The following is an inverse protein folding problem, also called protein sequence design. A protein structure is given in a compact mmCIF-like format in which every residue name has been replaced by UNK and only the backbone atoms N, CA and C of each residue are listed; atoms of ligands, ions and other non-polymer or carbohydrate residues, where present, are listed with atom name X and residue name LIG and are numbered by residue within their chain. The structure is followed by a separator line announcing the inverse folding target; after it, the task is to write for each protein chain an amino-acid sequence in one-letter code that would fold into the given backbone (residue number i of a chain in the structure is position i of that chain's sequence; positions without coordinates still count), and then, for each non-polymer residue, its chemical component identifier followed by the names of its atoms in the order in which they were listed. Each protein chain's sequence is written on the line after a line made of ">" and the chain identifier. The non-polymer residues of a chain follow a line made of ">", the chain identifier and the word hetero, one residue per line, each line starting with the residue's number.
data_IF_925681419701
#
_entry.id   IF_925681419701
#
_cell.length_a   1.000
_cell.length_b   1.000
_cell.length_c   1.000
_cell.angle_alpha   90.00
_cell.angle_beta   90.00
_cell.angle_gamma   90.00
#
_symmetry.space_group_name_H-M   'P 1'
#
loop_
_entity.id
_entity.type
_entity.pdbx_description
1 polymer ?
#
# COMPACT_ATOMS: atom_id res chain seq x y z
N UNK A 1 3.07 -17.95 9.55
CA UNK A 1 3.54 -17.08 8.83
C UNK A 1 2.48 -16.70 7.80
N UNK A 2 1.33 -16.42 8.20
CA UNK A 2 0.07 -15.65 7.57
C UNK A 2 -0.72 -14.48 7.89
N UNK A 3 -0.10 -14.27 9.19
CA UNK A 3 -1.00 -12.70 10.12
C UNK A 3 -0.79 -11.28 9.94
N UNK A 4 1.04 -11.65 9.24
CA UNK A 4 1.90 -10.20 8.98
C UNK A 4 1.29 -9.45 7.40
N UNK A 5 0.49 -10.48 6.53
CA UNK A 5 0.26 -10.11 5.27
C UNK A 5 -1.31 -9.53 5.03
N UNK A 6 -1.85 -10.34 5.68
CA UNK A 6 -3.68 -10.21 6.13
C UNK A 6 -3.45 -8.38 6.66
N UNK A 7 -2.55 -7.82 8.03
CA UNK A 7 -2.18 -7.03 8.38
C UNK A 7 -1.44 -6.06 7.65
N UNK A 8 -0.92 -5.82 6.51
CA UNK A 8 -0.30 -4.96 5.76
C UNK A 8 -1.08 -4.32 4.89
N UNK A 9 -2.03 -5.66 4.42
CA UNK A 9 -2.85 -5.28 3.45
C UNK A 9 -4.27 -4.32 3.76
N UNK A 10 -4.43 -4.67 5.09
CA UNK A 10 -5.29 -3.41 5.69
C UNK A 10 -4.96 -2.76 5.85
N UNK A 11 -3.85 -2.24 6.48
CA UNK A 11 -2.94 -0.86 6.45
C UNK A 11 -2.85 -0.18 5.48
N UNK A 12 -2.96 -1.08 4.26
CA UNK A 12 -2.40 -0.11 3.06
C UNK A 12 -4.20 0.19 2.52
N UNK A 13 -5.14 -0.29 2.04
CA UNK A 13 -6.64 -0.32 2.11
C UNK A 13 -6.81 0.86 3.43
N UNK A 14 -6.54 1.20 4.33
CA UNK A 14 -6.90 1.99 5.60
C UNK A 14 -6.44 3.14 5.27
N UNK A 15 -5.07 3.23 4.96
CA UNK A 15 -3.83 4.57 4.48
C UNK A 15 -5.12 4.89 3.43
N UNK A 16 -5.16 4.10 2.27
CA UNK A 16 -6.01 4.43 1.04
C UNK A 16 -7.32 5.16 0.94
N UNK A 17 -8.16 4.55 2.35
CA UNK A 17 -9.33 5.57 2.25
C UNK A 17 -9.10 6.41 3.11
N UNK A 18 -8.07 6.62 4.04
CA UNK A 18 -8.12 8.08 5.00
C UNK A 18 -7.48 8.79 3.57
N UNK A 19 -6.74 9.06 2.75
CA UNK A 19 -6.08 10.00 1.63
C UNK A 19 -7.20 10.58 0.48
N UNK A 20 -8.39 9.53 0.43
CA UNK A 20 -9.81 10.02 -0.11
C UNK A 20 -10.80 10.35 0.58
N UNK A 21 -10.56 10.33 1.86
CA UNK A 21 -11.80 11.01 2.74
C UNK A 21 -10.66 12.25 3.18
N UNK A 22 -10.09 12.50 3.02
CA UNK A 22 -8.60 14.12 3.40
C UNK A 22 -8.96 15.04 1.99
N UNK A 23 -9.05 14.24 0.57
CA UNK A 23 -9.14 14.80 -0.70
C UNK A 23 -11.16 15.52 -0.61
N UNK A 24 -12.10 14.38 -0.07
CA UNK A 24 -12.91 14.67 -0.31
C UNK A 24 -13.39 15.96 0.69
N UNK A 25 -12.90 15.51 1.58
CA UNK A 25 -13.64 17.17 2.67
C UNK A 25 -12.72 18.18 2.65
N UNK A 26 -11.36 18.38 1.52
CA UNK A 26 -10.89 19.49 1.08
C UNK A 26 -9.47 19.49 1.95
N UNK A 27 -8.87 18.98 2.83
CA UNK A 27 -8.09 18.99 3.63
C UNK A 27 -6.21 18.45 2.67
N UNK A 28 -6.68 18.05 1.53
CA UNK A 28 -5.84 17.95 1.03
C UNK A 28 -5.92 18.58 -0.43
N UNK A 29 -4.78 19.63 -1.62
CA UNK A 29 -5.35 19.34 -2.85
C UNK A 29 -5.21 17.73 -4.01
N UNK A 30 -5.56 18.03 -4.99
CA UNK A 30 -5.24 17.08 -5.82
C UNK A 30 -3.60 16.59 -6.03
N UNK A 31 -2.84 17.93 -6.06
CA UNK A 31 -1.28 17.38 -6.27
C UNK A 31 -0.76 16.24 -4.90
N UNK A 32 -1.53 16.46 -3.65
CA UNK A 32 -1.33 15.80 -2.48
C UNK A 32 -1.99 14.77 -2.42
N UNK A 33 -3.30 14.23 -3.10
CA UNK A 33 -3.81 13.02 -3.23
C UNK A 33 -3.12 12.24 -4.45
N UNK A 34 -2.54 12.69 -5.34
CA UNK A 34 -1.81 11.89 -6.03
C UNK A 34 -0.81 11.38 -5.64
N UNK A 35 0.45 12.15 -4.92
CA UNK A 35 1.55 11.50 -4.42
C UNK A 35 1.47 10.67 -3.52
N UNK A 36 0.17 10.76 -2.53
CA UNK A 36 0.16 9.71 -1.32
C UNK A 36 -0.84 8.63 -1.82
N UNK A 37 -1.58 8.46 -3.28
CA UNK A 37 -1.82 7.51 -3.80
C UNK A 37 -0.56 6.61 -4.39
N UNK A 38 0.15 7.46 -4.98
CA UNK A 38 1.29 6.86 -5.68
C UNK A 38 2.60 6.20 -4.54
N UNK A 39 2.62 7.04 -3.98
CA UNK A 39 3.42 5.97 -2.17
C UNK A 39 2.51 4.87 -1.93
N UNK A 40 0.73 4.94 -1.61
CA UNK A 40 0.56 3.67 -0.85
C UNK A 40 0.45 2.17 -1.95
N UNK A 41 0.68 2.95 -4.09
CA UNK A 41 1.25 1.78 -5.16
C UNK A 41 1.99 1.52 -4.83
N UNK A 42 2.88 2.20 -4.41
CA UNK A 42 4.98 1.71 -4.04
C UNK A 42 4.63 1.04 -3.10
N UNK A 43 4.34 1.47 -2.35
CA UNK A 43 4.37 0.35 -1.13
C UNK A 43 3.52 -1.46 -1.36
N UNK A 44 2.48 -1.41 -2.19
CA UNK A 44 2.04 -2.48 -2.60
C UNK A 44 2.92 -3.27 -3.16
N UNK A 45 3.50 -2.42 -4.12
CA UNK A 45 4.36 -3.23 -5.19
C UNK A 45 5.82 -3.97 -4.55
N UNK A 46 6.24 -2.74 -3.85
CA UNK A 46 7.34 -3.78 -3.18
C UNK A 46 7.12 -4.40 -2.12
N UNK A 47 6.18 -4.90 -1.38
CA UNK A 47 5.06 -5.86 -0.99
C UNK A 47 5.02 -7.23 -1.62
N UNK A 48 4.85 -6.66 -2.62
CA UNK A 48 4.66 -8.17 -4.12
C UNK A 48 5.57 -8.86 -4.59
N UNK A 49 6.60 -8.04 -4.73
CA UNK A 49 8.08 -8.42 -5.52
C UNK A 49 8.99 -8.74 -4.11
N UNK A 50 8.95 -8.46 -2.76
CA UNK A 50 9.24 -9.40 -1.87
C UNK A 50 8.93 -11.14 -1.69
N UNK A 51 8.13 -10.69 -1.84
CA UNK A 51 7.00 -12.10 -1.88
C UNK A 51 7.37 -12.70 -3.14
N UNK A 52 7.51 -12.27 -4.44
CA UNK A 52 7.57 -13.47 -5.35
C UNK A 52 9.11 -13.36 -5.35
N UNK A 53 10.35 -12.91 -4.90
CA UNK A 53 11.69 -13.18 -4.13
C UNK A 53 11.88 -14.46 -3.33
N UNK A 54 11.05 -14.05 -2.02
CA UNK A 54 10.78 -15.22 -1.34
C UNK A 54 10.43 -16.75 -1.71
N UNK A 55 9.37 -16.57 -2.68
CA UNK A 55 9.19 -17.70 -3.24
C UNK A 55 10.45 -18.14 -4.13
N UNK A 56 11.03 -17.91 -5.06
CA UNK A 56 12.38 -17.90 -5.45
C UNK A 56 13.26 -18.77 -4.78
N UNK A 57 13.74 -18.29 -3.72
CA UNK A 57 14.37 -19.01 -2.54
C UNK A 57 14.14 -19.85 -1.99
N UNK A 58 12.94 -20.81 -2.25
CA UNK A 58 12.56 -21.95 -1.43
C UNK A 58 12.75 -22.81 -2.40
N UNK A 59 13.53 -22.95 -3.38
CA UNK A 59 13.91 -23.55 -4.69
C UNK A 59 15.03 -24.03 -5.21
N UNK A 60 15.46 -23.45 -4.18
CA UNK A 60 17.53 -24.12 -4.37
C UNK A 60 17.67 -24.53 -3.21
#
# INVERSE_FOLDING_TARGET
>A
MGETKTSLNEELVEAFYFVVSDFKVGLIDDETLKERLFRIAERYERNRNRDAGEKQKGLF
#
